data_IF_876572664444
#
_entry.id   IF_876572664444
#
_cell.length_a   1.000
_cell.length_b   1.000
_cell.length_c   1.000
_cell.angle_alpha   90.00
_cell.angle_beta   90.00
_cell.angle_gamma   90.00
#
_symmetry.space_group_name_H-M   'P 1'
#
loop_
_entity.id
_entity.type
_entity.pdbx_description
1 polymer ?
#
# COMPACT_ATOMS: atom_id res chain seq x y z
N UNK A 1 33.27 -4.84 11.02
CA UNK A 1 32.00 -5.15 10.96
C UNK A 1 31.32 -4.34 10.28
N UNK A 2 30.53 -5.11 8.61
CA UNK A 2 30.49 -4.02 7.52
C UNK A 2 28.96 -3.30 8.17
N UNK A 3 28.97 -1.58 7.26
CA UNK A 3 28.42 -0.85 7.71
C UNK A 3 26.97 -0.82 6.77
N UNK A 4 26.69 -2.14 6.24
CA UNK A 4 25.68 -2.27 5.53
C UNK A 4 24.39 -1.81 6.07
N UNK A 5 23.42 -1.00 5.95
CA UNK A 5 22.08 -0.50 6.16
C UNK A 5 22.25 0.78 6.92
N UNK A 6 23.27 1.41 7.50
CA UNK A 6 23.14 2.98 7.97
C UNK A 6 23.38 4.27 6.89
N UNK A 7 22.16 5.19 7.21
CA UNK A 7 21.76 6.17 6.24
C UNK A 7 23.68 6.74 6.24
N UNK A 8 23.83 7.48 4.67
CA UNK A 8 24.65 7.73 3.97
C UNK A 8 25.21 9.50 5.52
N UNK A 9 24.40 9.71 6.20
CA UNK A 9 24.83 11.12 6.71
C UNK A 9 24.29 10.60 8.09
N UNK A 10 24.71 11.00 9.45
CA UNK A 10 24.60 10.28 10.90
C UNK A 10 24.93 11.40 11.89
N UNK A 11 24.23 11.71 12.55
CA UNK A 11 24.73 12.79 13.66
C UNK A 11 23.95 12.36 14.87
N UNK A 12 24.05 12.50 15.95
CA UNK A 12 23.30 12.42 17.40
C UNK A 12 22.47 13.85 17.12
N UNK A 13 23.58 14.83 17.35
CA UNK A 13 23.10 16.39 17.10
C UNK A 13 22.78 16.45 15.18
N UNK A 14 21.22 17.20 15.78
CA UNK A 14 20.49 17.75 14.43
C UNK A 14 21.35 18.37 13.62
N UNK A 15 22.08 19.83 14.17
CA UNK A 15 22.43 20.89 13.36
C UNK A 15 23.80 20.45 13.11
N UNK A 16 24.23 19.23 13.50
CA UNK A 16 25.58 18.66 12.84
C UNK A 16 25.10 17.53 11.61
N UNK A 17 23.90 16.75 11.84
CA UNK A 17 23.42 16.44 10.85
C UNK A 17 23.21 16.73 9.23
N UNK A 18 22.01 17.88 9.85
CA UNK A 18 22.07 19.32 8.92
C UNK A 18 23.12 19.67 8.21
N UNK A 19 24.46 19.67 8.51
CA UNK A 19 25.60 20.49 8.02
C UNK A 19 26.40 19.58 7.49
N UNK A 20 26.24 18.13 7.65
CA UNK A 20 26.72 16.54 6.76
C UNK A 20 25.80 16.99 5.54
N UNK A 21 24.71 16.51 5.56
CA UNK A 21 23.63 16.43 4.56
C UNK A 21 23.87 17.80 3.59
N UNK A 22 24.23 19.05 3.64
CA UNK A 22 24.39 20.21 3.23
C UNK A 22 25.85 20.32 2.43
N UNK A 23 26.97 19.60 3.33
CA UNK A 23 28.55 20.36 2.76
C UNK A 23 29.38 18.98 2.92
N UNK A 24 29.23 17.76 3.33
CA UNK A 24 29.99 16.85 3.32
C UNK A 24 29.60 15.84 2.19
N UNK A 25 31.14 15.12 1.51
CA UNK A 25 30.84 14.26 0.64
C UNK A 25 30.26 13.47 0.96
N UNK A 26 29.56 12.25 -0.01
CA UNK A 26 28.96 10.86 -0.16
C UNK A 26 30.35 10.11 -0.19
N UNK A 27 30.86 9.76 0.93
CA UNK A 27 31.27 8.26 1.11
C UNK A 27 30.53 6.95 1.02
N UNK A 28 31.14 6.06 0.35
CA UNK A 28 30.25 5.02 0.01
C UNK A 28 30.58 3.71 0.29
N UNK A 29 30.04 2.80 0.52
CA UNK A 29 30.41 1.28 1.47
C UNK A 29 31.33 0.40 0.63
N UNK A 30 32.21 -0.50 0.80
CA UNK A 30 32.74 -1.33 -0.37
C UNK A 30 32.06 -2.28 -0.53
N UNK A 31 31.62 -3.13 -1.75
CA UNK A 31 31.12 -3.64 -2.33
C UNK A 31 30.28 -3.58 -3.49
N UNK A 32 30.01 -2.04 -3.52
CA UNK A 32 29.05 -1.66 -4.68
C UNK A 32 29.50 -1.94 -5.85
N UNK A 33 28.77 -2.40 -6.73
CA UNK A 33 29.03 -2.14 -8.21
C UNK A 33 29.24 -0.65 -8.59
N UNK A 34 30.18 -0.27 -9.58
CA UNK A 34 30.01 0.98 -10.02
C UNK A 34 28.98 1.32 -11.02
N UNK A 35 28.07 0.83 -11.18
CA UNK A 35 26.99 1.43 -11.47
C UNK A 35 25.82 1.98 -10.41
N UNK A 36 26.04 0.87 -9.04
CA UNK A 36 25.61 1.46 -8.20
C UNK A 36 25.81 2.57 -7.49
N UNK A 37 27.33 2.85 -7.27
CA UNK A 37 27.91 3.78 -6.73
C UNK A 37 27.96 4.77 -7.28
N UNK A 38 27.60 5.26 -9.26
CA UNK A 38 27.23 6.10 -9.65
C UNK A 38 25.85 6.62 -9.48
N UNK A 39 25.30 5.79 -9.44
CA UNK A 39 23.87 6.13 -9.47
C UNK A 39 23.24 6.80 -8.04
N UNK A 40 23.89 6.63 -6.85
CA UNK A 40 23.86 7.22 -5.27
C UNK A 40 24.41 8.34 -5.99
N UNK A 41 25.89 8.66 -6.08
CA UNK A 41 26.53 9.79 -6.74
C UNK A 41 25.92 10.86 -7.38
N UNK A 42 24.73 10.40 -8.45
CA UNK A 42 24.06 11.38 -9.32
C UNK A 42 22.58 11.34 -8.11
N UNK A 43 22.23 10.88 -7.40
CA UNK A 43 20.86 10.72 -6.83
C UNK A 43 21.08 12.13 -6.03
N UNK A 44 22.31 11.63 -5.23
CA UNK A 44 23.29 12.53 -3.97
C UNK A 44 23.79 13.52 -3.89
N UNK A 45 23.65 14.23 -5.47
CA UNK A 45 23.76 15.41 -5.72
C UNK A 45 23.75 16.41 -5.21
N UNK A 46 24.56 17.13 -4.35
CA UNK A 46 24.24 18.70 -3.61
C UNK A 46 23.48 19.56 -4.46
N UNK A 47 23.66 19.89 -5.51
CA UNK A 47 23.11 21.03 -6.08
C UNK A 47 22.02 19.89 -7.03
N UNK A 48 20.29 20.53 -6.57
CA UNK A 48 19.26 20.05 -6.84
C UNK A 48 18.94 19.78 -8.43
N UNK A 49 19.95 21.06 -9.17
CA UNK A 49 19.69 21.07 -11.18
C UNK A 49 20.60 20.18 -11.66
N UNK A 50 21.81 19.62 -10.85
CA UNK A 50 22.54 19.00 -11.35
C UNK A 50 22.03 17.18 -11.13
N UNK A 51 21.31 16.87 -9.84
CA UNK A 51 20.45 15.45 -9.57
C UNK A 51 20.39 14.72 -10.44
N UNK A 52 20.08 13.67 -10.86
CA UNK A 52 19.96 12.87 -11.93
C UNK A 52 18.07 13.24 -10.83
N UNK A 53 17.24 13.32 -12.71
CA UNK A 53 15.99 13.17 -12.53
C UNK A 53 15.70 14.60 -12.43
N UNK A 54 16.44 15.52 -12.18
CA UNK A 54 15.95 16.82 -12.51
C UNK A 54 15.95 17.42 -14.07
N UNK A 55 17.15 17.20 -14.99
CA UNK A 55 17.10 16.80 -16.24
C UNK A 55 16.40 15.66 -16.83
N UNK A 56 15.16 15.18 -17.60
CA UNK A 56 14.83 14.59 -18.04
C UNK A 56 14.03 13.76 -17.54
N UNK A 57 13.21 14.50 -15.94
CA UNK A 57 12.58 13.65 -14.86
C UNK A 57 13.36 12.26 -14.59
N UNK A 58 12.12 10.93 -14.77
CA UNK A 58 12.14 9.88 -14.41
C UNK A 58 12.74 8.90 -15.33
N UNK A 59 12.40 9.65 -16.91
CA UNK A 59 13.16 9.59 -18.15
C UNK A 59 14.79 9.03 -17.91
N UNK A 60 15.37 10.13 -17.04
CA UNK A 60 16.78 10.04 -17.01
C UNK A 60 17.37 8.75 -15.93
N UNK A 61 16.35 8.67 -14.96
CA UNK A 61 16.38 7.77 -13.80
C UNK A 61 16.39 6.68 -14.48
N UNK A 62 15.61 5.81 -15.29
CA UNK A 62 15.30 4.64 -16.15
C UNK A 62 16.37 4.66 -16.98
N UNK A 63 16.96 5.52 -17.61
CA UNK A 63 18.17 5.18 -18.43
C UNK A 63 19.49 5.15 -17.77
N UNK A 64 19.57 4.97 -16.49
CA UNK A 64 20.74 4.66 -15.85
C UNK A 64 21.27 3.43 -15.99
N UNK A 65 22.46 3.08 -15.97
CA UNK A 65 23.09 1.54 -16.72
C UNK A 65 22.61 0.55 -15.11
N UNK A 66 22.48 0.91 -14.38
CA UNK A 66 22.23 0.33 -12.80
C UNK A 66 21.03 0.20 -13.37
N UNK A 67 19.92 0.08 -14.11
CA UNK A 67 18.59 -0.41 -14.03
C UNK A 67 18.77 -1.04 -15.91
N UNK A 68 19.71 -1.08 -16.33
CA UNK A 68 20.33 -2.13 -17.20
C UNK A 68 19.61 -2.86 -17.25
N UNK A 69 18.55 -3.14 -18.74
CA UNK A 69 17.80 -5.27 -18.00
C UNK A 69 16.47 -4.55 -17.35
N UNK A 70 15.96 -3.55 -16.74
CA UNK A 70 14.37 -3.83 -16.17
C UNK A 70 13.74 -3.25 -17.30
N UNK A 71 13.11 -4.00 -17.69
CA UNK A 71 11.71 -3.96 -18.34
C UNK A 71 10.37 -3.09 -17.40
N UNK A 72 10.44 -1.94 -17.76
CA UNK A 72 9.53 -0.97 -17.32
C UNK A 72 8.20 -1.31 -17.30
N UNK A 73 7.88 -1.60 -18.37
CA UNK A 73 5.82 -2.17 -18.67
C UNK A 73 5.80 -3.39 -17.76
N UNK A 74 6.59 -4.30 -18.02
CA UNK A 74 6.27 -5.48 -17.41
C UNK A 74 6.56 -5.30 -15.67
N UNK A 75 7.69 -4.51 -15.52
CA UNK A 75 7.42 -4.03 -13.90
C UNK A 75 6.39 -3.02 -13.55
N UNK A 76 5.58 -2.60 -14.31
CA UNK A 76 4.60 -1.57 -14.08
C UNK A 76 3.10 -2.59 -13.99
N UNK A 77 2.90 -3.59 -14.39
CA UNK A 77 1.64 -4.13 -15.00
C UNK A 77 2.50 -5.74 -13.93
N UNK A 78 3.10 -5.29 -12.68
CA UNK A 78 3.38 -6.49 -12.05
C UNK A 78 3.75 -8.23 -12.40
N UNK A 79 4.39 -7.98 -14.07
CA UNK A 79 4.59 -9.33 -14.49
C UNK A 79 6.48 -9.36 -13.55
N UNK A 80 7.13 -9.12 -13.17
CA UNK A 80 8.57 -9.68 -13.08
C UNK A 80 8.04 -9.93 -11.43
N UNK A 81 8.37 -11.48 -10.79
CA UNK A 81 8.18 -11.94 -9.79
C UNK A 81 9.05 -11.30 -8.46
N UNK A 82 8.89 -10.77 -7.83
CA UNK A 82 9.41 -9.87 -6.59
C UNK A 82 10.85 -11.18 -6.15
N UNK A 83 11.76 -10.44 -5.46
CA UNK A 83 12.84 -11.25 -5.32
C UNK A 83 12.88 -11.99 -4.14
N UNK A 84 11.89 -11.17 -3.10
CA UNK A 84 11.35 -11.47 -2.30
C UNK A 84 9.91 -11.40 -1.94
N UNK A 85 9.08 -12.87 -1.27
CA UNK A 85 7.78 -13.05 -1.31
C UNK A 85 7.52 -13.63 -0.26
N UNK A 86 7.03 -12.58 0.87
CA UNK A 86 7.13 -13.14 2.39
C UNK A 86 5.73 -14.06 2.17
N UNK A 87 5.60 -14.79 3.47
CA UNK A 87 4.88 -15.64 3.91
C UNK A 87 3.84 -15.80 4.58
N UNK A 88 2.50 -15.46 3.83
CA UNK A 88 1.58 -15.11 4.87
C UNK A 88 0.78 -15.97 4.85
N UNK A 89 0.73 -17.08 6.04
CA UNK A 89 -0.11 -17.95 6.34
C UNK A 89 -1.93 -17.62 6.54
N UNK A 90 -2.50 -16.31 6.80
CA UNK A 90 -3.88 -16.28 7.04
C UNK A 90 -4.01 -14.78 6.40
N UNK A 91 -5.30 -14.42 6.33
CA UNK A 91 -6.10 -13.27 6.07
C UNK A 91 -5.82 -12.05 7.38
N UNK A 92 -5.46 -12.34 8.22
CA UNK A 92 -5.54 -11.77 9.63
C UNK A 92 -4.07 -11.71 9.62
N UNK A 93 -3.06 -12.20 9.47
CA UNK A 93 -1.66 -12.42 9.25
C UNK A 93 -0.87 -11.28 9.99
N UNK A 94 -0.95 -11.03 11.04
CA UNK A 94 -0.06 -9.80 11.44
C UNK A 94 1.74 -9.87 11.48
N UNK A 95 2.22 -11.02 10.75
CA UNK A 95 3.48 -12.09 11.61
C UNK A 95 4.76 -10.12 11.40
N UNK A 96 4.60 -9.30 10.29
CA UNK A 96 5.45 -8.59 9.55
C UNK A 96 5.63 -7.20 10.22
N UNK A 97 4.59 -6.84 11.64
CA UNK A 97 3.72 -5.90 12.22
C UNK A 97 4.58 -5.97 13.44
N UNK A 98 5.16 -5.31 14.07
CA UNK A 98 5.61 -4.79 15.30
C UNK A 98 4.39 -5.12 16.53
N UNK A 99 4.85 -6.42 17.26
CA UNK A 99 4.09 -6.44 18.47
C UNK A 99 3.66 -5.40 19.42
N UNK A 100 4.44 -4.23 19.57
CA UNK A 100 4.28 -2.99 20.05
C UNK A 100 2.88 -2.73 19.45
N UNK A 101 2.37 -3.06 18.76
CA UNK A 101 0.63 -2.38 17.91
C UNK A 101 0.15 -3.61 17.99
N UNK A 102 0.37 -4.35 17.73
CA UNK A 102 -0.29 -5.84 17.36
C UNK A 102 -0.97 -5.77 18.69
N UNK A 103 -0.46 -6.06 19.29
CA UNK A 103 -0.82 -6.40 20.70
C UNK A 103 -1.70 -5.21 21.63
N UNK A 104 -1.81 -4.29 20.98
CA UNK A 104 -2.55 -2.92 21.44
C UNK A 104 -3.98 -3.76 20.78
N UNK A 105 -5.19 -2.98 22.06
CA UNK A 105 -6.68 -2.89 21.84
C UNK A 105 -7.05 -2.48 20.11
N UNK A 106 -7.71 -3.18 19.40
CA UNK A 106 -8.49 -1.82 18.15
C UNK A 106 -9.02 -1.35 19.29
N UNK A 107 -9.29 -0.41 19.48
CA UNK A 107 -10.16 0.70 19.70
C UNK A 107 -9.65 1.67 19.74
N UNK A 108 -10.67 2.84 18.92
CA UNK A 108 -10.56 3.98 19.34
C UNK A 108 -10.56 4.83 20.12
N UNK A 109 -9.47 5.82 20.18
CA UNK A 109 -9.18 6.93 21.50
C UNK A 109 -10.77 7.56 21.61
N UNK A 110 -11.06 8.04 23.38
CA UNK A 110 -12.11 8.51 23.42
C UNK A 110 -12.35 10.48 22.73
N UNK A 111 -13.19 11.37 22.13
CA UNK A 111 -12.70 12.52 22.15
C UNK A 111 -12.27 12.87 23.05
N UNK A 112 -11.59 14.15 23.09
CA UNK A 112 -11.35 14.60 23.73
C UNK A 112 -12.40 15.95 23.91
N UNK A 113 -12.52 16.66 25.77
CA UNK A 113 -13.38 17.01 26.33
C UNK A 113 -14.35 18.23 25.34
N UNK A 114 -13.16 18.62 24.32
CA UNK A 114 -13.95 20.14 23.96
C UNK A 114 -14.27 19.88 22.29
N UNK A 115 -14.46 18.25 22.23
CA UNK A 115 -14.73 17.60 20.87
C UNK A 115 -15.99 16.90 21.11
N UNK A 116 -16.42 16.40 22.59
CA UNK A 116 -17.52 15.05 22.85
C UNK A 116 -18.69 16.06 22.86
N UNK A 117 -18.73 17.56 23.00
CA UNK A 117 -20.36 17.82 22.58
C UNK A 117 -20.66 18.45 21.05
N UNK A 118 -19.76 17.81 20.73
CA UNK A 118 -20.14 17.78 19.00
C UNK A 118 -20.51 16.70 18.03
N UNK A 119 -20.43 15.05 19.29
CA UNK A 119 -20.87 14.25 18.60
C UNK A 119 -21.12 13.29 19.31
N UNK A 120 -22.66 13.44 19.73
CA UNK A 120 -23.78 13.24 20.33
C UNK A 120 -24.73 12.16 19.12
N UNK A 121 -25.07 11.48 19.17
CA UNK A 121 -25.68 10.16 18.54
C UNK A 121 -26.92 10.53 18.11
N UNK A 122 -26.86 10.74 16.67
CA UNK A 122 -28.05 11.25 15.93
C UNK A 122 -27.75 11.58 14.25
N UNK A 123 -27.44 10.56 13.71
CA UNK A 123 -26.60 10.24 12.83
C UNK A 123 -27.74 8.82 12.06
N UNK A 124 -28.76 8.55 12.58
CA UNK A 124 -29.97 7.77 11.32
C UNK A 124 -30.37 8.68 10.92
N UNK A 125 -29.58 9.23 9.46
CA UNK A 125 -30.43 10.10 8.42
C UNK A 125 -31.64 9.10 7.71
N UNK A 126 -32.41 10.07 7.58
CA UNK A 126 -33.47 9.51 6.62
C UNK A 126 -33.14 9.64 5.41
N UNK A 127 -33.25 8.95 4.40
CA UNK A 127 -33.37 9.01 2.98
C UNK A 127 -33.21 10.22 2.62
N UNK A 128 -32.77 10.51 1.40
CA UNK A 128 -33.30 11.39 0.26
C UNK A 128 -32.16 12.70 0.78
N UNK A 129 -31.27 13.21 -0.10
CA UNK A 129 -30.87 14.47 -0.55
C UNK A 129 -30.43 15.63 0.20
N UNK A 130 -29.42 16.38 0.05
CA UNK A 130 -28.73 17.61 0.34
C UNK A 130 -28.02 17.81 1.80
N UNK A 131 -27.31 18.30 1.97
CA UNK A 131 -26.04 19.42 1.39
C UNK A 131 -25.72 19.67 2.60
N UNK A 132 -24.15 20.11 2.66
CA UNK A 132 -23.62 21.53 3.26
C UNK A 132 -23.70 21.07 4.83
N UNK A 133 -22.62 21.49 6.34
CA UNK A 133 -20.73 21.43 5.49
C UNK A 133 -20.39 22.06 6.79
N UNK A 134 -19.34 21.46 7.45
CA UNK A 134 -18.81 21.83 9.42
C UNK A 134 -18.16 23.16 9.09
N UNK A 135 -18.31 23.73 9.88
CA UNK A 135 -17.44 24.65 10.32
C UNK A 135 -17.48 25.26 11.38
N UNK A 136 -16.27 25.88 12.15
CA UNK A 136 -16.62 26.43 13.43
C UNK A 136 -15.64 26.36 14.85
N UNK A 137 -13.91 25.93 14.22
CA UNK A 137 -12.83 26.74 15.18
C UNK A 137 -13.55 28.34 15.33
N UNK A 138 -13.27 29.23 16.71
CA UNK A 138 -13.84 30.57 16.78
C UNK A 138 -13.36 31.26 15.93
N UNK A 139 -14.31 32.17 14.95
CA UNK A 139 -13.84 32.91 14.41
C UNK A 139 -12.41 34.00 14.12
N UNK A 140 -12.14 33.34 12.80
CA UNK A 140 -10.89 34.11 11.96
C UNK A 140 -11.37 33.69 10.90
N UNK A 141 -12.74 34.09 10.06
CA UNK A 141 -13.28 33.89 8.54
C UNK A 141 -12.87 32.45 7.76
N UNK A 142 -13.29 31.66 8.39
CA UNK A 142 -12.48 30.19 8.36
C UNK A 142 -13.72 29.08 7.47
N UNK A 143 -13.73 28.95 6.75
CA UNK A 143 -14.92 27.86 5.52
C UNK A 143 -14.21 26.04 6.27
N UNK A 144 -15.10 25.53 5.64
CA UNK A 144 -15.16 24.22 5.87
C UNK A 144 -13.93 23.84 5.74
N UNK A 145 -13.05 23.43 6.72
CA UNK A 145 -11.80 22.89 6.59
C UNK A 145 -11.63 21.45 5.80
N UNK A 146 -12.54 20.63 6.32
CA UNK A 146 -13.03 19.67 5.77
C UNK A 146 -14.09 18.88 4.69
N UNK A 147 -14.03 20.46 3.87
CA UNK A 147 -14.92 20.27 2.65
C UNK A 147 -13.97 19.11 1.82
N UNK A 148 -14.88 18.55 1.10
CA UNK A 148 -14.04 17.77 -0.10
C UNK A 148 -12.99 16.44 0.62
N UNK A 149 -13.25 16.32 2.00
CA UNK A 149 -12.22 14.88 2.40
C UNK A 149 -13.41 14.05 1.99
N UNK A 150 -14.54 13.86 2.04
CA UNK A 150 -15.13 12.42 1.61
C UNK A 150 -14.72 12.17 0.26
N UNK A 151 -14.18 11.35 0.01
CA UNK A 151 -14.03 10.36 -1.24
C UNK A 151 -14.48 8.90 -1.21
N UNK A 152 -15.09 8.14 -2.25
CA UNK A 152 -15.42 7.04 -2.47
C UNK A 152 -14.66 6.51 -3.37
N UNK A 153 -14.14 5.50 -3.63
CA UNK A 153 -13.70 4.93 -5.02
C UNK A 153 -14.81 4.38 -5.73
N UNK A 154 -14.99 4.71 -7.44
CA UNK A 154 -16.46 4.79 -7.80
C UNK A 154 -16.48 2.81 -8.25
N UNK A 155 -15.59 2.21 -7.95
CA UNK A 155 -15.62 0.62 -8.11
C UNK A 155 -15.85 0.01 -6.64
N UNK A 156 -15.81 0.43 -5.59
CA UNK A 156 -16.29 0.49 -4.58
C UNK A 156 -17.76 0.44 -3.94
N UNK A 157 -18.12 1.77 -4.71
CA UNK A 157 -19.69 1.52 -4.44
C UNK A 157 -20.29 0.48 -4.74
N UNK A 158 -20.17 -0.62 -5.58
CA UNK A 158 -20.89 -1.82 -6.14
C UNK A 158 -21.22 -2.82 -4.44
N UNK A 159 -20.13 -2.97 -3.68
CA UNK A 159 -20.27 -3.23 -2.40
C UNK A 159 -21.20 -3.04 -1.28
N UNK A 160 -21.48 -2.04 -1.20
CA UNK A 160 -22.40 -1.09 -0.62
C UNK A 160 -23.77 -1.38 -0.34
N UNK A 161 -23.89 -1.68 -1.91
CA UNK A 161 -25.24 -2.30 -2.46
C UNK A 161 -25.98 -3.27 -2.09
N UNK A 162 -24.90 -4.67 -1.86
CA UNK A 162 -25.24 -6.02 -1.64
C UNK A 162 -25.11 -6.28 -0.01
N UNK A 163 -24.80 -5.06 0.72
CA UNK A 163 -24.94 -5.37 2.50
C UNK A 163 -26.36 -5.05 3.06
N UNK A 164 -27.40 -3.91 2.05
CA UNK A 164 -28.56 -4.02 2.31
C UNK A 164 -29.92 -4.19 1.99
N UNK A 165 -29.37 -5.38 1.04
CA UNK A 165 -30.54 -6.10 -0.02
C UNK A 165 -31.32 -7.05 0.96
N UNK A 166 -32.22 -6.99 2.26
CA UNK A 166 -32.39 -7.83 2.97
C UNK A 166 -34.12 -7.41 3.17
N UNK A 167 -34.79 -7.40 1.93
CA UNK A 167 -36.06 -6.95 2.35
C UNK A 167 -36.95 -8.23 1.78
N UNK A 168 -37.68 -8.54 2.43
CA UNK A 168 -38.36 -9.63 2.33
C UNK A 168 -39.63 -9.61 1.04
N UNK A 169 -39.45 -10.47 0.50
CA UNK A 169 -40.51 -10.25 -0.66
C UNK A 169 -41.91 -10.73 -0.18
N UNK A 170 -43.63 -10.41 -0.58
CA UNK A 170 -44.31 -10.97 -0.31
C UNK A 170 -44.94 -11.80 -1.21
N UNK A 171 -45.57 -13.13 -0.52
CA UNK A 171 -45.35 -14.32 -1.69
C UNK A 171 -46.24 -13.91 -2.94
N UNK A 172 -45.78 -14.97 -3.86
CA UNK A 172 -47.10 -15.27 -5.16
C UNK A 172 -46.26 -16.45 -5.64
N UNK A 173 -47.21 -17.55 -5.39
CA UNK A 173 -47.60 -18.72 -5.99
C UNK A 173 -46.88 -19.93 -6.30
N UNK A 174 -46.67 -21.03 -5.77
CA UNK A 174 -45.91 -22.09 -6.62
C UNK A 174 -47.16 -22.36 -7.81
N UNK A 175 -46.47 -22.90 -8.95
CA UNK A 175 -46.46 -24.84 -9.77
C UNK A 175 -44.73 -24.47 -10.23
N UNK A 176 -44.16 -25.69 -10.10
CA UNK A 176 -44.85 -27.04 -9.99
C UNK A 176 -43.46 -27.99 -10.00
N UNK A 177 -43.50 -28.69 -9.41
CA UNK A 177 -41.77 -29.95 -9.32
C UNK A 177 -42.31 -30.66 -11.09
N UNK A 178 -41.01 -30.82 -11.22
CA UNK A 178 -40.24 -31.50 -12.49
C UNK A 178 -39.27 -32.54 -11.79
N UNK A 179 -39.72 -33.30 -11.48
CA UNK A 179 -38.16 -34.65 -11.09
C UNK A 179 -37.34 -34.61 -12.44
N UNK A 180 -35.80 -34.64 -12.63
CA UNK A 180 -35.46 -36.05 -12.98
C UNK A 180 -33.89 -35.98 -12.93
N UNK A 181 -33.45 -36.90 -12.54
CA UNK A 181 -32.38 -38.02 -12.94
C UNK A 181 -30.58 -37.33 -12.28
N UNK A 182 -30.09 -38.15 -11.89
CA UNK A 182 -28.46 -38.23 -11.65
C UNK A 182 -27.25 -38.84 -13.36
N UNK A 183 -26.47 -38.80 -13.24
CA UNK A 183 -25.75 -39.42 -13.74
C UNK A 183 -24.25 -39.37 -12.85
N UNK A 184 -23.74 -40.36 -12.55
CA UNK A 184 -22.14 -40.43 -12.34
C UNK A 184 -21.07 -41.30 -13.18
N UNK A 185 -20.20 -40.57 -14.12
CA UNK A 185 -19.32 -41.68 -14.22
C UNK A 185 -17.95 -41.43 -13.83
N UNK A 186 -17.47 -42.23 -13.42
CA UNK A 186 -15.57 -42.55 -12.80
C UNK A 186 -14.96 -42.81 -13.97
N UNK A 187 -13.64 -42.41 -14.10
CA UNK A 187 -12.96 -43.24 -14.95
C UNK A 187 -11.25 -43.34 -14.78
N UNK A 188 -10.53 -44.11 -14.37
CA UNK A 188 -9.23 -44.11 -13.73
C UNK A 188 -8.56 -44.28 -14.83
N UNK A 189 -6.69 -43.50 -14.37
CA UNK A 189 -5.49 -44.91 -14.89
C UNK A 189 -4.56 -43.54 -15.19
N UNK A 190 -3.48 -43.50 -14.14
CA UNK A 190 -2.71 -44.40 -14.14
C UNK A 190 -1.05 -44.17 -15.53
N UNK A 191 0.15 -43.65 -15.17
CA UNK A 191 0.98 -43.77 -13.83
C UNK A 191 2.21 -43.56 -14.64
N UNK A 192 3.46 -43.58 -14.12
CA UNK A 192 4.84 -43.43 -13.87
C UNK A 192 5.37 -42.82 -14.26
N UNK A 193 6.45 -43.00 -12.85
CA UNK A 193 7.71 -42.40 -12.59
C UNK A 193 9.15 -41.96 -13.60
N UNK A 194 9.96 -41.15 -13.68
CA UNK A 194 10.96 -40.75 -12.48
C UNK A 194 12.06 -39.75 -12.79
N UNK A 195 12.98 -38.87 -12.34
CA UNK A 195 13.06 -38.01 -12.61
C UNK A 195 14.60 -37.57 -13.18
N UNK A 196 15.88 -36.96 -12.93
CA UNK A 196 16.87 -36.95 -12.38
C UNK A 196 18.03 -35.47 -11.94
N UNK A 197 18.73 -35.47 -11.55
CA UNK A 197 19.37 -34.64 -10.64
C UNK A 197 19.77 -33.10 -11.16
N UNK A 198 20.14 -32.20 -9.69
CA UNK A 198 21.26 -31.56 -10.20
C UNK A 198 22.50 -31.70 -9.11
N UNK A 199 23.45 -31.60 -10.40
CA UNK A 199 24.93 -31.85 -9.36
C UNK A 199 25.31 -30.12 -8.96
N UNK A 200 26.44 -30.36 -7.59
CA UNK A 200 26.85 -29.29 -7.26
C UNK A 200 28.40 -28.72 -8.17
N UNK A 201 28.13 -27.27 -8.25
CA UNK A 201 29.48 -26.44 -8.58
C UNK A 201 29.19 -24.65 -8.45
#
# INVERSE_FOLDING_TARGET
MGEEGWPPFFSQDRAELFRRIAGEELVLPEGLTPEAADLLRRLLHKDPLRRLGSVGGAAGIRAHPFFAGVDWEALYDCRIPAPWTPRIDRVDDVQFFDKEFTGKPAVLSPPPPEAAGVLAPGAAGPAGSSSAAAAGAPAGGAGDHFAGFSYAEPASSMVRSRMHGGAAAPGGAHPGYGHHHSSSAAGASGGTASPPVYAHG
#
